data_IF_035407081362
#
_entry.id   IF_035407081362
#
_cell.length_a   1.000
_cell.length_b   1.000
_cell.length_c   1.000
_cell.angle_alpha   90.00
_cell.angle_beta   90.00
_cell.angle_gamma   90.00
#
_symmetry.space_group_name_H-M   'P 1'
#
loop_
_entity.id
_entity.type
_entity.pdbx_description
1 polymer ?
#
# COMPACT_ATOMS: atom_id res chain seq x y z
N UNK A 1 -34.24 52.78 23.06
CA UNK A 1 -33.71 51.98 22.05
C UNK A 1 -32.56 50.81 21.88
N UNK A 2 -32.54 49.98 22.46
CA UNK A 2 -31.50 48.68 22.22
C UNK A 2 -31.50 47.34 22.34
N UNK A 3 -32.58 46.88 21.85
CA UNK A 3 -32.64 45.79 21.73
C UNK A 3 -32.21 45.11 20.59
N UNK A 4 -31.75 45.73 19.39
CA UNK A 4 -31.30 45.58 17.68
C UNK A 4 -30.17 44.66 17.85
N UNK A 5 -29.31 45.12 18.39
CA UNK A 5 -27.78 44.77 18.82
C UNK A 5 -27.59 43.40 18.88
N UNK A 6 -28.14 43.21 20.27
CA UNK A 6 -27.88 41.79 20.79
C UNK A 6 -28.79 40.61 19.92
N UNK A 7 -30.22 40.86 19.27
CA UNK A 7 -30.40 40.15 17.98
C UNK A 7 -29.88 39.93 17.10
N UNK A 8 -28.52 41.17 16.34
CA UNK A 8 -27.80 40.97 15.47
C UNK A 8 -26.87 39.58 15.73
N UNK A 9 -26.26 39.85 16.95
CA UNK A 9 -24.98 39.34 17.59
C UNK A 9 -25.57 37.64 17.35
N UNK A 10 -26.70 37.64 18.27
CA UNK A 10 -27.10 35.74 18.21
C UNK A 10 -27.61 35.74 16.86
N UNK A 11 -28.43 36.45 15.92
CA UNK A 11 -28.42 35.82 14.27
C UNK A 11 -26.80 35.39 13.77
N UNK A 12 -26.07 36.13 13.64
CA UNK A 12 -24.78 36.24 12.92
C UNK A 12 -24.22 34.45 13.98
N UNK A 13 -24.03 34.52 15.03
CA UNK A 13 -23.45 33.42 15.70
C UNK A 13 -24.42 32.57 15.24
N UNK A 14 -25.87 32.10 15.42
CA UNK A 14 -26.38 31.17 14.67
C UNK A 14 -26.21 31.23 13.11
N UNK A 15 -25.93 31.78 12.77
CA UNK A 15 -25.57 31.49 11.07
C UNK A 15 -24.02 30.89 11.08
N UNK A 16 -23.19 31.17 11.81
CA UNK A 16 -21.47 30.90 11.88
C UNK A 16 -21.85 29.29 12.73
N UNK A 17 -22.20 29.24 12.94
CA UNK A 17 -22.65 27.73 13.47
C UNK A 17 -23.17 26.83 12.51
N UNK A 18 -24.82 27.51 12.38
CA UNK A 18 -25.33 26.53 11.37
C UNK A 18 -24.84 26.46 10.09
N UNK A 19 -23.52 27.27 9.04
CA UNK A 19 -22.62 27.45 8.23
C UNK A 19 -21.62 27.11 8.34
N UNK A 20 -21.16 27.74 8.95
CA UNK A 20 -19.49 27.30 9.55
C UNK A 20 -19.33 26.42 10.25
N UNK A 21 -19.79 26.14 11.42
CA UNK A 21 -19.48 24.17 11.51
C UNK A 21 -19.80 23.47 10.59
N UNK A 22 -21.22 23.30 10.02
CA UNK A 22 -20.75 21.62 9.24
C UNK A 22 -19.89 22.25 8.08
N UNK A 23 -19.44 23.13 7.41
CA UNK A 23 -18.18 23.21 6.63
C UNK A 23 -16.80 22.88 6.93
N UNK A 24 -15.98 23.63 8.44
CA UNK A 24 -15.15 23.35 9.17
C UNK A 24 -15.12 21.60 9.25
N UNK A 25 -16.34 21.04 9.61
CA UNK A 25 -16.44 19.59 10.24
C UNK A 25 -16.49 18.50 8.12
N UNK A 26 -16.96 19.09 7.59
CA UNK A 26 -16.71 18.67 5.81
C UNK A 26 -15.10 18.85 5.49
N UNK A 27 -14.57 19.73 5.71
CA UNK A 27 -12.64 20.07 5.52
C UNK A 27 -11.94 19.51 6.43
N UNK A 28 -12.70 19.13 7.84
CA UNK A 28 -11.81 18.27 8.49
C UNK A 28 -11.73 16.59 8.10
N UNK A 29 -13.45 16.32 7.67
CA UNK A 29 -13.30 15.40 7.77
C UNK A 29 -13.14 14.67 5.99
N UNK A 30 -12.55 15.21 4.85
CA UNK A 30 -12.10 15.49 3.86
C UNK A 30 -10.58 15.65 3.74
N UNK A 31 -9.50 16.27 4.80
CA UNK A 31 -8.60 16.11 5.23
C UNK A 31 -8.37 14.76 6.23
N UNK A 32 -8.85 14.78 7.13
CA UNK A 32 -8.48 13.04 7.63
C UNK A 32 -8.94 12.26 7.23
N UNK A 33 -9.44 11.90 6.03
CA UNK A 33 -9.23 10.61 4.94
C UNK A 33 -8.56 10.89 3.62
N UNK A 34 -7.70 11.96 3.63
CA UNK A 34 -6.52 11.98 2.53
C UNK A 34 -6.03 11.06 2.59
N UNK A 35 -5.41 10.80 4.10
CA UNK A 35 -4.42 9.42 3.67
C UNK A 35 -4.82 8.04 3.56
N UNK A 36 -6.13 7.83 4.25
CA UNK A 36 -6.59 6.15 4.13
C UNK A 36 -6.61 5.99 3.18
N UNK A 37 -6.30 4.65 3.03
CA UNK A 37 -5.44 3.52 1.81
C UNK A 37 -4.20 3.89 1.31
N UNK A 38 -4.03 4.96 1.32
CA UNK A 38 -2.29 5.48 1.02
C UNK A 38 -1.36 4.65 1.05
N UNK A 39 -0.13 3.89 0.23
CA UNK A 39 0.50 3.79 0.84
C UNK A 39 1.82 4.18 1.65
N UNK A 40 1.98 3.64 2.96
CA UNK A 40 2.77 3.78 3.12
C UNK A 40 3.96 3.37 3.90
N UNK A 41 5.41 4.30 4.21
CA UNK A 41 6.52 3.19 4.46
C UNK A 41 6.42 2.18 5.57
N UNK A 42 7.00 0.90 5.05
CA UNK A 42 7.00 -0.45 6.09
C UNK A 42 8.27 -0.95 6.14
N UNK A 43 8.07 -1.73 7.19
CA UNK A 43 9.18 -2.70 7.98
C UNK A 43 9.39 -3.69 6.68
N UNK A 44 10.30 -3.97 5.74
CA UNK A 44 10.82 -4.67 4.96
C UNK A 44 10.24 -6.23 5.08
N UNK A 45 10.68 -6.26 6.10
CA UNK A 45 10.81 -8.18 7.20
C UNK A 45 9.14 -8.51 7.58
N UNK A 46 8.29 -6.98 7.91
CA UNK A 46 6.99 -7.36 7.92
C UNK A 46 6.14 -7.78 6.93
N UNK A 47 6.48 -6.71 5.83
CA UNK A 47 5.92 -6.71 4.67
C UNK A 47 6.25 -8.55 3.94
N UNK A 48 7.38 -9.06 4.15
CA UNK A 48 7.71 -10.03 3.29
C UNK A 48 7.07 -11.08 4.01
N UNK A 49 7.29 -11.40 5.38
CA UNK A 49 6.38 -11.82 6.33
C UNK A 49 5.67 -12.29 6.03
N UNK A 50 4.39 -10.80 5.77
CA UNK A 50 2.79 -10.45 4.58
C UNK A 50 2.69 -11.92 3.44
N UNK A 51 3.59 -10.98 2.97
CA UNK A 51 3.72 -12.40 1.90
C UNK A 51 4.45 -13.44 1.61
N UNK A 52 4.34 -14.29 2.99
CA UNK A 52 4.92 -15.25 2.98
C UNK A 52 6.30 -15.66 2.54
N UNK A 53 6.71 -14.70 1.98
CA UNK A 53 8.16 -14.97 1.79
C UNK A 53 9.20 -14.08 2.66
N UNK A 54 10.92 -14.29 2.09
CA UNK A 54 11.97 -13.08 2.93
C UNK A 54 12.74 -12.78 1.42
N UNK A 55 12.94 -11.91 2.08
CA UNK A 55 14.05 -10.67 1.04
C UNK A 55 15.50 -12.06 1.08
N UNK A 56 16.09 -12.04 -0.04
CA UNK A 56 17.09 -12.57 -0.64
C UNK A 56 18.16 -11.95 0.20
N UNK A 57 19.73 -12.82 0.82
CA UNK A 57 20.42 -12.21 0.99
C UNK A 57 21.37 -10.93 0.38
N UNK A 58 21.39 -10.98 -0.82
CA UNK A 58 21.66 -10.47 -2.04
C UNK A 58 20.95 -8.97 -1.89
N UNK A 59 19.51 -8.87 -1.77
CA UNK A 59 18.96 -7.66 -1.82
C UNK A 59 19.49 -6.43 -1.39
N UNK A 60 18.69 -5.52 -2.85
CA UNK A 60 19.72 -4.08 -2.46
C UNK A 60 18.27 -3.28 -2.47
N UNK A 61 18.74 -1.84 -2.54
CA UNK A 61 17.64 -1.10 -2.50
C UNK A 61 15.84 -1.22 -1.95
N UNK A 62 15.91 -2.28 -1.15
CA UNK A 62 14.32 -2.07 -0.65
C UNK A 62 13.89 -0.97 -0.14
N UNK A 63 12.58 -1.19 -0.73
CA UNK A 63 11.59 0.18 -0.34
C UNK A 63 10.02 -0.97 -0.13
N UNK A 64 9.81 -0.84 1.51
CA UNK A 64 8.53 -1.44 1.20
C UNK A 64 7.65 -0.34 1.69
N UNK A 65 6.60 -0.71 1.14
CA UNK A 65 4.65 0.01 1.58
C UNK A 65 3.84 -0.59 2.17
N UNK A 66 2.83 -0.57 2.90
CA UNK A 66 1.97 -1.20 3.14
C UNK A 66 0.46 -0.05 3.10
N UNK A 67 -0.74 -0.54 2.68
CA UNK A 67 -1.84 0.27 2.65
C UNK A 67 -3.00 -0.36 3.44
N UNK A 68 -3.44 -0.04 4.08
CA UNK A 68 -4.42 -0.62 4.63
C UNK A 68 -5.88 0.43 4.72
N UNK A 69 -7.32 -0.22 4.31
CA UNK A 69 -8.28 0.51 4.41
C UNK A 69 -9.06 -0.65 4.12
N UNK A 70 -10.05 -1.54 3.70
CA UNK A 70 -10.74 -2.57 3.38
C UNK A 70 -10.12 -3.53 3.67
N UNK A 71 -8.96 -3.84 2.59
CA UNK A 71 -7.93 -4.99 2.59
C UNK A 71 -7.11 -4.33 2.79
N UNK A 72 -6.07 -5.05 3.40
CA UNK A 72 -3.97 -5.16 3.76
C UNK A 72 -3.43 -5.22 2.02
N UNK A 73 -2.49 -4.43 1.46
CA UNK A 73 -2.06 -4.60 0.20
C UNK A 73 -0.82 -4.44 0.57
N UNK A 74 0.61 -5.29 0.64
CA UNK A 74 1.79 -4.36 1.06
C UNK A 74 2.68 -4.91 -0.30
N UNK A 75 3.62 -3.86 -0.73
CA UNK A 75 4.47 -4.02 -1.54
C UNK A 75 5.80 -4.11 -1.35
N UNK A 76 6.70 -5.02 -1.63
CA UNK A 76 7.87 -4.69 -1.25
C UNK A 76 9.10 -4.84 -2.75
N UNK A 77 9.74 -3.84 -2.75
CA UNK A 77 10.80 -3.76 -4.30
C UNK A 77 11.89 -3.82 -3.82
N UNK A 78 12.59 -4.70 -4.72
CA UNK A 78 14.07 -4.60 -4.54
C UNK A 78 14.68 -5.16 -5.39
N UNK A 79 15.93 -4.81 -5.25
CA UNK A 79 17.01 -5.37 -6.65
C UNK A 79 18.08 -7.04 -5.72
N UNK A 80 18.03 -7.73 -7.35
CA UNK A 80 19.32 -8.32 -6.60
C UNK A 80 19.77 -9.43 -7.88
N UNK A 81 20.97 -9.77 -7.20
CA UNK A 81 21.26 -10.34 -8.59
C UNK A 81 20.76 -11.36 -9.72
N UNK A 82 20.62 -11.25 -11.10
CA UNK A 82 19.32 -11.62 -11.78
C UNK A 82 20.00 -13.03 -11.97
N UNK A 83 21.04 -13.49 -11.38
CA UNK A 83 21.61 -15.31 -11.42
C UNK A 83 21.06 -16.16 -10.21
N UNK A 84 20.61 -15.17 -9.56
CA UNK A 84 19.83 -16.10 -8.22
C UNK A 84 18.57 -16.06 -7.79
N UNK A 85 17.87 -15.26 -8.94
CA UNK A 85 15.84 -15.02 -9.07
C UNK A 85 15.48 -16.57 -8.57
N UNK A 86 15.84 -17.18 -10.22
CA UNK A 86 15.21 -18.67 -10.23
C UNK A 86 15.23 -19.32 -8.55
N UNK A 87 16.56 -19.41 -8.51
CA UNK A 87 17.01 -19.78 -7.05
C UNK A 87 16.02 -19.52 -5.75
N UNK A 88 15.83 -18.10 -5.56
CA UNK A 88 15.46 -17.74 -4.50
C UNK A 88 13.74 -17.83 -4.74
N UNK A 89 13.36 -17.67 -6.02
CA UNK A 89 11.51 -18.14 -6.20
C UNK A 89 11.40 -19.33 -6.05
N UNK A 90 12.43 -20.50 -5.93
CA UNK A 90 11.84 -21.86 -5.77
C UNK A 90 11.89 -22.39 -4.17
N UNK A 91 12.90 -21.10 -3.41
CA UNK A 91 13.03 -21.46 -1.70
C UNK A 91 11.75 -20.52 -1.62
N UNK A 92 11.68 -19.42 -1.82
CA UNK A 92 10.43 -18.26 -1.10
C UNK A 92 9.59 -18.73 -2.01
N UNK A 93 9.21 -18.99 -2.86
CA UNK A 93 7.89 -19.60 -3.34
C UNK A 93 7.67 -20.82 -4.19
N UNK A 94 7.92 -21.94 -3.20
CA UNK A 94 7.76 -23.15 -4.13
C UNK A 94 6.47 -23.30 -4.79
N UNK A 95 4.88 -22.86 -4.88
CA UNK A 95 4.14 -23.60 -4.77
C UNK A 95 3.92 -22.32 -5.96
N UNK A 96 4.51 -21.76 -6.32
CA UNK A 96 3.96 -20.52 -7.07
C UNK A 96 3.86 -21.03 -8.57
N UNK A 97 2.64 -20.13 -9.27
CA UNK A 97 2.65 -20.49 -10.38
C UNK A 97 2.48 -19.62 -11.30
N UNK A 98 3.47 -20.23 -12.74
CA UNK A 98 3.27 -18.60 -13.61
C UNK A 98 2.02 -17.87 -13.90
N UNK A 99 2.08 -16.56 -13.91
CA UNK A 99 0.95 -15.54 -14.07
C UNK A 99 0.36 -15.78 -15.47
N UNK A 100 -1.03 -15.73 -15.64
CA UNK A 100 -1.88 -15.89 -16.59
C UNK A 100 -1.41 -15.03 -17.78
N UNK A 101 -1.10 -13.61 -17.54
CA UNK A 101 -0.76 -12.77 -18.21
C UNK A 101 0.54 -11.95 -17.16
N UNK A 102 1.86 -11.94 -18.19
CA UNK A 102 2.83 -11.00 -17.20
C UNK A 102 3.45 -10.12 -18.66
N UNK A 103 3.47 -8.73 -18.07
CA UNK A 103 3.76 -7.76 -18.36
C UNK A 103 5.49 -7.64 -18.28
N UNK A 104 6.02 -8.20 -17.22
CA UNK A 104 7.16 -8.39 -17.34
C UNK A 104 7.91 -9.56 -17.54
N UNK A 105 8.86 -9.46 -17.17
CA UNK A 105 10.08 -10.80 -17.88
C UNK A 105 9.46 -12.36 -17.29
N UNK A 106 9.45 -12.51 -16.10
CA UNK A 106 8.90 -13.36 -14.91
C UNK A 106 7.77 -12.60 -14.26
N UNK A 107 6.41 -13.08 -14.15
CA UNK A 107 5.48 -13.43 -13.05
C UNK A 107 5.48 -14.78 -12.57
N UNK A 108 4.97 -14.89 -11.20
CA UNK A 108 4.74 -15.90 -10.46
C UNK A 108 3.63 -15.42 -9.71
N UNK A 109 2.19 -15.92 -9.37
CA UNK A 109 1.00 -15.96 -8.51
C UNK A 109 0.85 -17.12 -7.18
N UNK A 110 1.02 -16.78 -6.47
CA UNK A 110 0.48 -17.69 -5.16
C UNK A 110 -0.41 -17.60 -3.85
N UNK A 111 -1.30 -18.35 -4.53
CA UNK A 111 -2.28 -18.39 -3.36
C UNK A 111 -2.26 -19.14 -2.17
N UNK A 112 -2.34 -18.47 -0.38
CA UNK A 112 -2.33 -18.95 -0.11
C UNK A 112 -4.15 -19.34 1.09
N UNK A 113 -3.69 -19.87 1.97
CA UNK A 113 -5.02 -19.74 2.58
C UNK A 113 -5.52 -18.89 2.89
N UNK A 114 -7.51 -19.02 3.34
CA UNK A 114 -7.74 -17.46 3.86
C UNK A 114 -7.83 -16.35 3.57
N UNK A 115 -7.86 -16.57 2.31
CA UNK A 115 -7.56 -15.03 0.98
C UNK A 115 -6.53 -14.22 0.58
N UNK A 116 -5.05 -14.89 1.15
CA UNK A 116 -3.93 -14.00 1.08
C UNK A 116 -3.17 -14.56 -0.21
N UNK A 117 -2.86 -13.98 -1.08
CA UNK A 117 -2.49 -13.90 -2.55
C UNK A 117 -1.16 -13.01 -2.14
N UNK A 118 -0.09 -13.84 -2.57
CA UNK A 118 1.51 -12.90 -3.57
C UNK A 118 1.74 -13.35 -4.78
N UNK A 119 2.19 -11.91 -5.50
CA UNK A 119 2.31 -12.01 -6.79
C UNK A 119 3.83 -11.22 -7.22
N UNK A 120 4.58 -11.73 -7.32
CA UNK A 120 5.61 -12.02 -7.71
C UNK A 120 5.77 -11.32 -9.02
N UNK A 121 6.47 -10.19 -9.79
CA UNK A 121 7.35 -9.83 -11.03
C UNK A 121 8.40 -9.24 -10.73
N UNK A 122 9.46 -9.62 -12.10
CA UNK A 122 10.50 -9.64 -12.13
C UNK A 122 10.92 -8.96 -13.45
N UNK A 123 11.57 -7.73 -13.14
CA UNK A 123 12.21 -7.48 -14.67
C UNK A 123 13.50 -7.39 -14.87
N UNK A 124 14.20 -8.14 -15.62
CA UNK A 124 15.31 -7.77 -15.43
C UNK A 124 15.95 -6.53 -16.29
N UNK A 125 16.43 -5.40 -15.45
CA UNK A 125 17.31 -4.93 -15.84
C UNK A 125 18.35 -4.29 -16.77
N UNK A 126 19.47 -4.76 -16.31
CA UNK A 126 20.35 -5.71 -17.42
C UNK A 126 20.63 -7.16 -17.37
N UNK A 127 22.46 -7.55 -17.72
CA UNK A 127 22.51 -9.05 -17.83
C UNK A 127 22.87 -9.57 -16.10
N UNK A 128 22.90 -8.76 -15.32
CA UNK A 128 23.71 -8.86 -13.73
C UNK A 128 22.23 -8.06 -12.65
N UNK A 129 21.54 -7.29 -13.31
CA UNK A 129 20.80 -7.07 -12.38
C UNK A 129 19.24 -7.64 -12.27
N UNK A 130 18.52 -7.83 -11.60
CA UNK A 130 17.09 -7.96 -11.06
C UNK A 130 16.06 -7.20 -10.46
N UNK A 131 15.46 -6.57 -11.18
CA UNK A 131 14.05 -5.37 -9.98
C UNK A 131 13.09 -6.55 -10.14
N UNK A 132 12.91 -6.71 -8.46
CA UNK A 132 12.04 -8.01 -8.03
C UNK A 132 10.86 -6.69 -7.23
N UNK A 133 9.80 -7.49 -7.65
CA UNK A 133 8.27 -6.45 -7.06
C UNK A 133 7.38 -7.96 -6.26
N UNK A 134 7.60 -7.83 -5.19
CA UNK A 134 6.31 -8.42 -4.61
C UNK A 134 5.55 -8.23 -4.10
N UNK A 135 4.28 -8.33 -4.39
CA UNK A 135 2.50 -7.86 -4.07
C UNK A 135 2.48 -8.63 -2.83
N UNK A 136 1.66 -8.31 -1.92
CA UNK A 136 0.55 -9.52 -1.31
C UNK A 136 -0.62 -8.48 -0.96
N UNK A 137 -1.86 -9.74 -0.65
CA UNK A 137 -3.01 -8.53 -0.53
C UNK A 137 -3.55 -9.75 0.04
N UNK A 138 -4.90 -9.29 0.76
CA UNK A 138 -6.24 -10.38 1.13
C UNK A 138 -7.45 -9.61 -0.05
N UNK A 139 -8.29 -10.52 -0.07
CA UNK A 139 -9.41 -10.62 -0.60
C UNK A 139 -10.52 -10.77 0.23
#
# INVERSE_FOLDING_TARGET
MKPRLRTWIWATVGVTVVCGGPLALLYWFATAWDDIGKPQPADCAAVMTFAHGSLPESAEDARCTEAHFQDTFVTADFRMERAEVESWLSATYPAGEPALTCEQDLCVSVPYDEGVYADVSVTYEDGVTALVRVKAYTT
#
